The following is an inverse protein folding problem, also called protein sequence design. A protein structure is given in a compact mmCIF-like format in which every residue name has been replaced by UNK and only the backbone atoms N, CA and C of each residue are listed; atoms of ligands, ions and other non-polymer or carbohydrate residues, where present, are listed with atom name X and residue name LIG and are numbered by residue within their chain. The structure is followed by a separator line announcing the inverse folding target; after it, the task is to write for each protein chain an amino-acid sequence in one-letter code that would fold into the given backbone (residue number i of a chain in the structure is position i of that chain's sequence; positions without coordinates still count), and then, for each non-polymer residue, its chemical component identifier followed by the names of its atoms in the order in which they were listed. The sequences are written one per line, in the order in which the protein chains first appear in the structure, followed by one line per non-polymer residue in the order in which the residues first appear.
data_IF_557038350986
#
_entry.id   IF_557038350986
#
_cell.length_a   1.000
_cell.length_b   1.000
_cell.length_c   1.000
_cell.angle_alpha   90.00
_cell.angle_beta   90.00
_cell.angle_gamma   90.00
#
_symmetry.space_group_name_H-M   'P 1'
#
loop_
_entity.id
_entity.type
_entity.pdbx_description
1 polymer ?
#
# COMPACT_ATOMS: atom_id res chain seq x y z
N UNK A 1 21.52 -17.41 -20.92
CA UNK A 1 21.06 -17.99 -20.15
C UNK A 1 20.12 -17.18 -19.64
N UNK A 2 18.57 -17.52 -19.95
CA UNK A 2 17.80 -16.92 -20.08
C UNK A 2 16.95 -17.39 -18.48
N UNK A 3 16.29 -16.99 -17.56
CA UNK A 3 16.16 -16.93 -16.36
C UNK A 3 14.65 -16.78 -16.64
N UNK A 4 14.02 -18.17 -16.73
CA UNK A 4 12.52 -18.43 -17.24
C UNK A 4 11.74 -17.26 -15.91
N UNK A 5 11.00 -16.90 -16.22
CA UNK A 5 10.18 -16.21 -15.68
C UNK A 5 9.15 -16.81 -14.92
N UNK A 6 9.24 -16.84 -13.43
CA UNK A 6 8.64 -17.99 -12.57
C UNK A 6 6.92 -18.24 -13.11
N UNK A 7 6.39 -19.07 -13.35
CA UNK A 7 5.23 -19.09 -13.42
C UNK A 7 4.30 -19.00 -12.00
N UNK A 8 2.76 -18.65 -12.73
CA UNK A 8 1.75 -17.86 -11.46
C UNK A 8 1.72 -18.92 -10.19
N UNK A 9 1.99 -20.24 -10.33
CA UNK A 9 1.88 -20.98 -9.26
C UNK A 9 3.18 -21.13 -8.09
N UNK A 10 4.09 -20.92 -8.70
CA UNK A 10 5.46 -20.71 -7.78
C UNK A 10 5.61 -19.58 -7.48
N UNK A 11 4.86 -18.60 -7.55
CA UNK A 11 4.75 -17.08 -6.88
C UNK A 11 3.96 -17.31 -5.14
N UNK A 12 4.34 -17.79 -4.13
CA UNK A 12 3.61 -17.65 -3.10
C UNK A 12 2.32 -16.87 -3.30
N UNK A 13 1.30 -16.50 -2.02
CA UNK A 13 0.30 -15.71 -2.28
C UNK A 13 0.50 -14.34 -2.50
N UNK A 14 0.58 -13.81 -3.67
CA UNK A 14 0.75 -12.37 -4.16
C UNK A 14 -0.06 -11.21 -3.12
N UNK A 15 0.81 -10.78 -2.31
CA UNK A 15 0.38 -9.51 -1.62
C UNK A 15 -0.85 -9.16 -1.89
N UNK A 16 -1.83 -8.81 -1.72
CA UNK A 16 -3.23 -8.00 -2.24
C UNK A 16 -2.56 -6.91 -2.22
N UNK A 17 -2.40 -5.89 -3.50
CA UNK A 17 -2.05 -4.69 -3.66
C UNK A 17 -2.44 -3.67 -2.71
N UNK A 18 -3.70 -3.92 -1.47
CA UNK A 18 -3.80 -2.89 -0.99
C UNK A 18 -2.90 -2.84 0.21
N UNK A 19 -2.47 -4.49 0.66
CA UNK A 19 -1.96 -4.49 1.45
C UNK A 19 -0.24 -4.31 1.79
N UNK A 20 0.27 -4.34 0.08
CA UNK A 20 1.66 -3.63 -0.08
C UNK A 20 1.83 -2.89 0.08
N UNK A 21 0.97 -1.72 -0.44
CA UNK A 21 0.51 -0.40 -0.38
C UNK A 21 0.45 0.33 0.70
N UNK A 22 0.27 -0.30 1.91
CA UNK A 22 0.08 -0.23 3.15
C UNK A 22 1.18 -0.25 3.76
N UNK A 23 2.04 -1.41 3.77
CA UNK A 23 3.75 -2.01 4.08
C UNK A 23 4.08 -0.77 3.74
N UNK A 24 4.16 -0.23 2.49
CA UNK A 24 5.26 0.66 1.68
C UNK A 24 4.73 2.14 2.85
N UNK A 25 3.07 2.18 3.06
CA UNK A 25 2.66 3.70 3.79
C UNK A 25 3.14 3.49 5.06
N UNK A 26 3.30 2.48 6.18
CA UNK A 26 3.98 1.66 7.01
C UNK A 26 4.99 2.41 7.19
N UNK A 27 6.23 2.24 6.33
CA UNK A 27 7.61 2.70 6.35
C UNK A 27 7.60 4.20 6.47
N UNK A 28 6.86 4.81 6.39
CA UNK A 28 6.71 6.25 5.90
C UNK A 28 5.93 7.49 7.39
N UNK A 29 5.35 6.70 8.01
CA UNK A 29 3.97 6.95 9.02
C UNK A 29 4.51 7.37 9.95
N UNK A 30 4.73 8.87 10.62
CA UNK A 30 5.07 9.15 11.89
C UNK A 30 5.24 8.37 12.79
N UNK A 31 6.31 8.04 13.45
CA UNK A 31 6.93 7.28 14.22
C UNK A 31 6.83 7.01 15.71
N UNK A 32 5.85 8.67 16.03
CA UNK A 32 5.97 9.04 18.04
C UNK A 32 6.31 7.69 18.74
N UNK A 33 4.78 7.28 18.99
CA UNK A 33 4.54 6.41 19.61
C UNK A 33 3.71 5.13 18.85
N UNK A 34 3.92 5.16 17.70
CA UNK A 34 3.45 3.67 16.89
C UNK A 34 1.78 3.91 16.54
N UNK A 35 1.24 4.31 17.57
CA UNK A 35 -0.22 4.33 17.48
C UNK A 35 -0.47 5.00 15.92
N UNK A 36 -0.45 5.96 15.35
CA UNK A 36 -0.80 5.97 13.84
C UNK A 36 -0.47 4.76 13.32
N UNK A 37 1.35 4.11 13.04
CA UNK A 37 0.81 3.11 12.45
C UNK A 37 0.16 1.88 12.63
N UNK A 38 -0.17 1.31 14.02
CA UNK A 38 -0.93 0.28 13.96
C UNK A 38 -2.32 0.49 13.65
N UNK A 39 -3.22 1.64 13.61
CA UNK A 39 -4.19 2.23 13.10
C UNK A 39 -4.09 1.99 11.46
N UNK A 40 -3.07 1.50 10.86
CA UNK A 40 -3.53 1.48 9.61
C UNK A 40 -3.80 0.23 9.01
N UNK A 41 -5.04 0.45 8.08
CA UNK A 41 -5.83 -0.66 7.40
C UNK A 41 -5.87 -0.69 5.94
N UNK A 42 -5.71 -1.83 5.25
CA UNK A 42 -5.86 -2.12 4.18
C UNK A 42 -7.08 -3.14 3.88
N UNK A 43 -8.65 -2.13 2.77
CA UNK A 43 -10.01 -2.90 2.59
C UNK A 43 -9.95 -3.28 1.56
N UNK A 44 -11.00 -4.28 1.28
CA UNK A 44 -11.24 -4.28 -0.30
C UNK A 44 -12.39 -4.66 -0.29
N UNK A 45 -13.05 -3.61 -1.39
CA UNK A 45 -14.45 -4.09 -2.12
C UNK A 45 -14.72 -3.92 -3.54
N UNK A 46 -14.93 -4.79 -3.90
CA UNK A 46 -15.09 -5.50 -5.44
C UNK A 46 -13.32 -5.31 -5.99
N UNK A 47 -13.30 -4.43 -6.88
CA UNK A 47 -12.28 -3.84 -7.61
C UNK A 47 -11.66 -2.51 -7.02
N UNK A 48 -11.89 -2.09 -5.72
CA UNK A 48 -11.53 -0.83 -4.91
C UNK A 48 -10.56 -1.32 -3.71
N UNK A 49 -9.71 -0.92 -3.80
CA UNK A 49 -9.07 -1.08 -2.47
C UNK A 49 -8.67 0.12 -1.89
N UNK A 50 -8.64 0.43 -0.47
CA UNK A 50 -8.76 1.51 0.29
C UNK A 50 -7.73 1.23 1.21
N UNK A 51 -7.30 2.48 1.56
CA UNK A 51 -6.17 2.71 2.61
C UNK A 51 -6.67 3.57 3.52
N UNK A 52 -6.59 3.42 4.61
CA UNK A 52 -7.32 4.07 5.94
C UNK A 52 -5.96 4.10 7.48
N UNK A 53 -6.13 4.92 8.20
CA UNK A 53 -5.79 5.48 9.13
C UNK A 53 -6.78 6.35 10.15
N UNK A 54 -6.70 6.08 11.44
CA UNK A 54 -7.27 6.36 12.08
C UNK A 54 -6.97 6.66 13.77
N UNK A 55 -6.94 8.10 13.82
CA UNK A 55 -6.18 8.88 15.05
C UNK A 55 -6.58 10.40 14.86
N UNK A 56 -6.32 10.70 15.73
CA UNK A 56 -7.40 12.08 16.50
C UNK A 56 -6.11 13.13 14.97
N UNK A 57 -4.83 12.93 15.04
CA UNK A 57 -3.96 14.04 14.35
C UNK A 57 -3.33 13.42 12.95
N UNK A 58 -4.38 12.41 12.53
CA UNK A 58 -4.09 11.57 11.33
C UNK A 58 -3.92 12.90 9.88
N UNK A 59 -5.21 13.72 9.72
CA UNK A 59 -4.97 14.55 8.94
C UNK A 59 -3.89 15.80 9.03
N UNK A 60 -3.90 15.94 9.83
CA UNK A 60 -2.58 17.07 10.28
C UNK A 60 -1.23 16.17 9.69
N UNK A 61 -1.06 15.32 10.53
CA UNK A 61 -0.08 14.78 10.30
C UNK A 61 0.31 14.09 8.59
N UNK A 62 -1.06 13.89 7.75
CA UNK A 62 -0.82 13.65 6.74
C UNK A 62 -0.71 14.71 5.42
N UNK A 63 -0.83 15.94 6.36
CA UNK A 63 -1.41 17.16 5.34
C UNK A 63 0.27 18.49 5.35
N UNK A 64 0.22 18.61 7.20
CA UNK A 64 1.47 19.52 7.43
C UNK A 64 2.34 19.18 6.69
N UNK A 65 3.03 19.76 5.56
CA UNK A 65 4.55 19.81 5.06
C UNK A 65 5.79 20.42 6.03
N UNK A 66 5.01 21.03 6.62
CA UNK A 66 6.30 22.24 7.66
C UNK A 66 6.71 21.32 8.76
N UNK A 67 5.76 20.37 9.11
CA UNK A 67 6.28 19.50 10.30
C UNK A 67 7.62 18.55 10.40
N UNK A 68 8.84 18.50 11.51
CA UNK A 68 9.36 17.60 11.43
C UNK A 68 9.36 16.55 11.88
N UNK A 69 9.84 15.51 10.67
CA UNK A 69 8.90 13.91 11.00
C UNK A 69 10.70 13.50 11.18
N UNK A 70 10.74 12.37 11.40
CA UNK A 70 11.53 11.28 12.18
C UNK A 70 12.49 10.97 11.15
N UNK A 71 14.11 10.66 10.78
CA UNK A 71 14.36 10.06 9.52
C UNK A 71 13.14 9.43 8.39
N UNK A 72 13.51 8.61 7.21
CA UNK A 72 12.72 8.35 6.36
C UNK A 72 11.39 8.23 6.49
N UNK A 73 10.77 9.56 7.37
CA UNK A 73 8.97 9.45 8.06
C UNK A 73 8.71 10.90 7.36
N UNK A 74 7.36 10.96 6.93
CA UNK A 74 7.22 11.90 6.47
C UNK A 74 5.55 12.32 6.44
N UNK A 75 5.56 13.37 5.89
CA UNK A 75 3.65 13.77 5.74
C UNK A 75 3.77 13.28 4.29
N UNK A 76 2.21 13.19 3.55
CA UNK A 76 1.93 12.73 2.56
C UNK A 76 1.96 10.96 2.47
N UNK A 77 2.10 10.39 3.16
CA UNK A 77 2.88 9.14 3.48
C UNK A 77 2.15 7.97 2.90
N UNK A 78 0.29 8.20 2.53
CA UNK A 78 -0.39 7.55 1.20
C UNK A 78 -0.46 7.74 0.18
N UNK A 79 -0.29 9.09 -0.21
CA UNK A 79 -0.41 9.53 -1.44
C UNK A 79 1.36 8.92 -2.03
N UNK A 80 2.13 9.08 -1.28
CA UNK A 80 3.38 8.54 -1.91
C UNK A 80 3.49 7.40 -1.88
N UNK A 81 3.24 6.60 -0.96
CA UNK A 81 3.38 5.36 -1.06
C UNK A 81 2.90 4.78 -2.29
N UNK A 82 1.38 4.83 -2.41
CA UNK A 82 0.26 4.58 -3.26
C UNK A 82 0.98 5.08 -5.09
N UNK A 83 1.84 6.31 -4.98
CA UNK A 83 2.33 6.60 -6.56
C UNK A 83 3.54 6.03 -6.46
N UNK A 84 4.53 4.93 -5.51
CA UNK A 84 5.74 4.02 -5.47
C UNK A 84 5.06 2.89 -5.67
N UNK A 85 4.10 2.64 -5.35
CA UNK A 85 3.53 1.24 -5.50
C UNK A 85 2.96 0.92 -6.78
N UNK A 86 2.79 2.34 -7.38
CA UNK A 86 1.50 2.20 -8.36
C UNK A 86 1.69 0.97 -9.71
N UNK A 87 3.22 0.63 -10.19
CA UNK A 87 3.12 -0.45 -10.90
C UNK A 87 3.00 -1.57 -10.41
N UNK A 88 3.44 -1.63 -9.25
CA UNK A 88 3.57 -2.77 -8.22
C UNK A 88 1.63 -3.45 -7.79
N UNK A 89 0.85 -2.22 -7.71
CA UNK A 89 -0.37 -2.68 -7.38
C UNK A 89 -0.67 -2.73 -8.73
N UNK A 90 -0.79 -2.31 -10.07
CA UNK A 90 -1.44 -2.76 -11.30
C UNK A 90 -1.24 -4.52 -11.21
N UNK A 91 0.48 -4.75 -11.04
CA UNK A 91 0.71 -6.49 -11.18
C UNK A 91 0.07 -7.07 -10.48
N UNK A 92 -1.02 -6.85 -9.53
CA UNK A 92 -1.24 -7.47 -8.57
C UNK A 92 -2.89 -7.13 -8.70
N UNK A 93 -2.78 -6.50 -9.42
CA UNK A 93 -5.06 -6.42 -9.96
C UNK A 93 -5.20 -6.49 -10.82
N UNK A 94 -4.23 -7.66 -11.65
CA UNK A 94 -4.36 -8.16 -13.03
C UNK A 94 -4.82 -9.07 -13.24
N UNK A 95 -6.16 -8.92 -13.10
CA UNK A 95 -7.13 -10.57 -13.28
C UNK A 95 -7.07 -10.85 -14.72
N UNK A 96 -7.41 -12.05 -14.88
CA UNK A 96 -6.68 -12.32 -16.32
C UNK A 96 -8.02 -12.46 -16.79
N UNK A 97 -8.28 -11.82 -17.90
CA UNK A 97 -9.13 -11.46 -19.03
C UNK A 97 -10.59 -12.85 -18.98
N UNK A 98 -9.49 -13.92 -19.45
CA UNK A 98 -10.18 -15.62 -19.07
C UNK A 98 -10.84 -15.85 -18.28
N UNK A 99 -10.62 -15.14 -16.94
CA UNK A 99 -11.62 -15.34 -15.14
C UNK A 99 -12.61 -14.78 -15.50
N UNK A 100 -12.56 -13.67 -15.60
CA UNK A 100 -13.64 -12.64 -15.84
C UNK A 100 -14.84 -12.81 -17.04
N UNK A 101 -14.27 -13.74 -18.47
CA UNK A 101 -15.30 -14.18 -19.28
C UNK A 101 -15.45 -15.36 -18.74
N UNK A 102 -15.49 -15.89 -17.80
CA UNK A 102 -16.33 -17.02 -17.40
C UNK A 102 -17.51 -17.24 -16.29
N UNK A 103 -17.64 -15.83 -15.37
CA UNK A 103 -18.59 -15.44 -15.14
C UNK A 103 -19.53 -14.89 -15.76
#
# INVERSE_FOLDING_TARGET
MDLARPTPRERGPLPCPGAHTLGVSHSRVPLEEGTLERSGRADVDGLNRTISYDTVYVVRQHEELTWRHLPGRQAKYVESATNESREAMLRLMTVPLRRWLRE
#
